data_IF_902271240739
#
_entry.id   IF_902271240739
#
_cell.length_a   1.000
_cell.length_b   1.000
_cell.length_c   1.000
_cell.angle_alpha   90.00
_cell.angle_beta   90.00
_cell.angle_gamma   90.00
#
_symmetry.space_group_name_H-M   'P 1'
#
loop_
_entity.id
_entity.type
_entity.pdbx_description
1 polymer ?
#
# COMPACT_ATOMS: atom_id res chain seq x y z
N UNK A 1 18.65 -23.21 -7.23
CA UNK A 1 17.32 -23.02 -6.96
C UNK A 1 16.75 -24.11 -5.76
N UNK A 2 16.59 -23.36 -4.66
CA UNK A 2 15.95 -23.85 -3.30
C UNK A 2 14.71 -23.19 -3.51
N UNK A 3 13.87 -23.98 -3.50
CA UNK A 3 12.45 -23.90 -3.43
C UNK A 3 12.20 -22.96 -2.48
N UNK A 4 11.79 -21.65 -2.68
CA UNK A 4 10.86 -20.41 -1.70
C UNK A 4 9.64 -21.33 -1.10
N UNK A 5 9.89 -22.29 0.07
CA UNK A 5 8.98 -23.09 1.13
C UNK A 5 8.11 -21.34 1.20
N UNK A 6 6.82 -21.64 0.78
CA UNK A 6 5.73 -20.59 1.13
C UNK A 6 5.63 -20.96 2.62
N UNK A 7 5.65 -20.37 3.43
CA UNK A 7 5.41 -20.67 5.11
C UNK A 7 4.18 -20.78 5.47
N UNK A 8 3.15 -20.09 4.64
CA UNK A 8 1.69 -19.88 4.66
C UNK A 8 1.33 -20.58 3.24
N UNK A 9 0.23 -21.19 3.43
CA UNK A 9 -0.39 -21.88 2.07
C UNK A 9 -1.60 -20.65 1.50
N UNK A 10 -1.35 -20.58 0.54
CA UNK A 10 -2.14 -19.39 -0.31
C UNK A 10 -3.73 -19.80 -0.75
N UNK A 11 -4.59 -18.95 0.29
CA UNK A 11 -6.13 -19.60 -0.18
C UNK A 11 -7.14 -18.95 -1.18
N UNK A 12 -6.51 -18.01 -1.86
CA UNK A 12 -6.86 -16.71 -2.81
C UNK A 12 -5.75 -16.25 -3.40
N UNK A 13 -5.79 -16.09 -4.69
CA UNK A 13 -5.13 -15.10 -5.62
C UNK A 13 -5.86 -14.38 -6.73
N UNK A 14 -5.45 -13.23 -6.89
CA UNK A 14 -6.34 -12.50 -7.81
C UNK A 14 -5.13 -11.55 -8.54
N UNK A 15 -5.37 -11.35 -10.21
CA UNK A 15 -4.59 -10.00 -10.89
C UNK A 15 -4.94 -8.74 -10.69
N UNK A 16 -4.34 -7.87 -10.04
CA UNK A 16 -4.44 -6.51 -10.25
C UNK A 16 -4.20 -5.84 -11.69
N UNK A 17 -4.87 -5.29 -12.57
CA UNK A 17 -4.02 -5.11 -13.88
C UNK A 17 -3.70 -3.62 -13.30
N UNK A 18 -2.72 -3.39 -14.38
CA UNK A 18 -2.25 -2.03 -14.42
C UNK A 18 -3.38 -0.79 -14.52
N UNK A 19 -3.13 0.60 -13.98
CA UNK A 19 -4.95 1.24 -13.99
C UNK A 19 -6.10 0.50 -13.13
N UNK A 20 -5.60 -0.87 -12.44
CA UNK A 20 -6.86 -0.97 -11.52
C UNK A 20 -7.20 -0.75 -10.70
N UNK A 21 -7.86 -1.42 -9.59
CA UNK A 21 -8.52 -0.53 -7.95
C UNK A 21 -9.13 -1.61 -7.75
N UNK A 22 -9.17 -1.45 -6.12
CA UNK A 22 -9.09 -2.65 -5.66
C UNK A 22 -10.09 -2.16 -3.97
N UNK A 23 -11.12 -2.60 -3.35
CA UNK A 23 -11.23 -2.77 -1.71
C UNK A 23 -11.27 -3.79 -1.37
N UNK A 24 -10.87 -4.44 -0.49
CA UNK A 24 -11.72 -5.33 0.32
C UNK A 24 -11.27 -5.72 2.01
N UNK A 25 -11.38 -5.83 2.97
CA UNK A 25 -11.02 -6.20 4.33
C UNK A 25 -10.53 -7.28 4.23
N UNK A 26 -8.96 -7.28 4.40
CA UNK A 26 -8.08 -8.11 5.34
C UNK A 26 -8.34 -8.61 6.71
N UNK A 27 -8.28 -9.74 6.66
CA UNK A 27 -9.13 -9.86 8.11
C UNK A 27 -8.04 -9.93 9.05
N UNK A 28 -8.33 -9.87 10.18
CA UNK A 28 -7.31 -10.19 11.45
C UNK A 28 -6.92 -11.39 11.31
N UNK A 29 -4.97 -11.83 11.52
CA UNK A 29 -4.41 -12.84 11.00
C UNK A 29 -4.34 -13.52 9.18
N UNK A 30 -5.01 -12.45 8.56
CA UNK A 30 -3.99 -12.58 7.34
C UNK A 30 -3.26 -12.20 7.02
N UNK A 31 -2.50 -12.66 5.64
CA UNK A 31 -1.10 -11.85 5.16
C UNK A 31 -1.91 -11.79 4.25
N UNK A 32 -1.56 -10.19 3.44
CA UNK A 32 -1.61 -10.01 1.84
C UNK A 32 -0.31 -9.68 1.38
N UNK A 33 -0.27 -10.49 0.59
CA UNK A 33 1.10 -10.59 -1.03
C UNK A 33 0.63 -9.82 -1.97
N UNK A 34 2.10 -8.47 -1.76
CA UNK A 34 1.47 -8.13 -3.21
C UNK A 34 2.62 -8.39 -4.30
N UNK A 35 2.96 -8.57 -5.07
CA UNK A 35 3.44 -9.09 -5.89
C UNK A 35 4.00 -8.09 -7.58
N UNK A 36 5.21 -7.67 -7.62
CA UNK A 36 5.34 -6.92 -9.13
C UNK A 36 5.62 -8.21 -10.31
N UNK A 37 4.91 -8.31 -10.72
CA UNK A 37 5.08 -8.89 -11.69
C UNK A 37 6.10 -8.66 -13.32
N UNK A 38 6.17 -7.11 -13.22
CA UNK A 38 6.99 -6.94 -14.51
C UNK A 38 8.12 -5.44 -13.75
N UNK A 39 8.20 -5.73 -12.59
CA UNK A 39 9.22 -4.40 -12.26
C UNK A 39 8.26 -2.85 -12.24
N UNK A 40 8.88 -2.01 -11.41
CA UNK A 40 8.61 -0.62 -11.94
C UNK A 40 6.62 -0.61 -11.32
N UNK A 41 6.47 -1.44 -10.61
CA UNK A 41 5.01 -1.28 -10.02
C UNK A 41 4.76 -0.20 -8.96
N UNK A 42 3.65 0.43 -9.30
CA UNK A 42 3.30 1.07 -7.99
C UNK A 42 1.94 1.24 -7.72
N UNK A 43 2.17 0.56 -5.95
CA UNK A 43 0.85 0.35 -5.70
C UNK A 43 0.33 1.47 -4.54
N UNK A 44 -0.52 2.49 -4.87
CA UNK A 44 -0.75 3.51 -3.46
C UNK A 44 -1.98 2.90 -2.86
N UNK A 45 -1.81 2.95 -1.72
CA UNK A 45 -3.07 2.28 -0.74
C UNK A 45 -3.22 3.51 0.48
N UNK A 46 -4.41 3.37 1.02
CA UNK A 46 -5.30 3.66 2.44
C UNK A 46 -5.96 2.44 3.14
N UNK A 47 -5.18 2.70 4.14
CA UNK A 47 -6.19 1.72 5.70
C UNK A 47 -7.10 2.26 6.25
N UNK A 48 -7.54 1.25 6.55
CA UNK A 48 -8.77 1.79 7.71
C UNK A 48 -9.40 0.43 8.22
N UNK A 49 -9.73 1.03 9.59
CA UNK A 49 -10.53 -0.18 10.81
C UNK A 49 -12.09 -0.57 9.77
N UNK A 50 -11.97 -1.96 9.53
CA UNK A 50 -12.95 -2.30 8.47
C UNK A 50 -14.51 -2.05 9.45
N UNK A 51 -14.59 -2.28 10.97
CA UNK A 51 -15.54 -1.83 11.80
C UNK A 51 -15.77 -0.19 12.46
N UNK A 52 -14.89 0.67 12.22
CA UNK A 52 -14.81 1.81 12.43
C UNK A 52 -14.06 2.96 11.07
N UNK A 53 -14.86 3.09 10.12
CA UNK A 53 -14.45 4.02 9.25
C UNK A 53 -13.57 5.27 9.41
N UNK A 54 -13.91 5.66 10.50
CA UNK A 54 -13.28 7.07 11.05
C UNK A 54 -12.01 6.96 11.61
N UNK A 55 -11.31 5.85 12.15
CA UNK A 55 -10.45 5.12 12.36
C UNK A 55 -9.43 5.06 10.97
N UNK A 56 -8.16 5.53 10.54
CA UNK A 56 -8.00 5.41 9.33
C UNK A 56 -6.42 5.50 9.24
N UNK A 57 -5.30 4.81 8.42
CA UNK A 57 -3.81 4.84 8.42
C UNK A 57 -3.73 6.77 8.89
N UNK A 58 -2.41 6.45 9.25
CA UNK A 58 -2.25 7.73 9.41
C UNK A 58 -0.77 7.55 9.51
N UNK A 59 0.27 8.14 8.03
CA UNK A 59 1.78 7.86 7.84
C UNK A 59 2.27 8.84 8.93
N UNK A 60 1.90 9.98 9.11
CA UNK A 60 2.71 10.36 10.20
C UNK A 60 3.22 9.86 11.93
N UNK A 61 1.96 9.00 11.90
CA UNK A 61 2.17 7.95 13.40
C UNK A 61 2.89 6.79 13.03
N UNK A 62 2.58 6.29 11.73
CA UNK A 62 3.23 4.97 11.23
C UNK A 62 5.27 5.99 10.99
N UNK A 63 5.47 6.95 10.77
CA UNK A 63 6.82 7.55 10.86
C UNK A 63 7.26 7.50 11.89
N UNK A 64 6.87 8.48 13.12
CA UNK A 64 7.21 9.06 14.29
C UNK A 64 7.19 8.04 15.35
N UNK A 65 6.18 7.11 15.05
CA UNK A 65 6.46 5.84 16.61
C UNK A 65 7.58 5.08 16.44
N UNK A 66 8.01 5.30 15.05
CA UNK A 66 9.00 4.14 14.39
C UNK A 66 10.38 4.64 14.16
N UNK A 67 10.88 6.16 14.47
CA UNK A 67 11.62 6.56 14.33
C UNK A 67 12.64 6.73 12.91
N UNK A 68 11.84 6.78 11.74
CA UNK A 68 12.43 6.34 10.67
C UNK A 68 11.18 7.54 9.41
N UNK A 69 12.21 7.54 8.74
CA UNK A 69 11.36 7.85 6.94
C UNK A 69 11.04 7.32 6.45
N UNK A 70 11.59 5.95 6.59
CA UNK A 70 10.87 5.10 5.43
C UNK A 70 10.54 3.84 6.20
N UNK A 71 9.23 3.64 5.58
CA UNK A 71 8.58 2.33 5.36
C UNK A 71 9.08 0.97 4.80
N UNK A 72 9.26 -0.01 5.34
CA UNK A 72 9.79 -1.23 4.85
C UNK A 72 9.51 -2.81 5.78
N UNK A 73 10.12 -3.44 5.74
CA UNK A 73 10.00 -4.81 6.17
C UNK A 73 10.13 -4.83 7.87
N UNK A 74 9.16 -4.64 8.82
CA UNK A 74 9.32 -4.77 10.51
C UNK A 74 8.83 -3.60 10.70
N UNK A 75 8.56 -2.63 9.86
CA UNK A 75 7.55 -1.71 10.42
C UNK A 75 5.90 -1.55 10.58
N UNK A 76 5.11 -0.94 11.05
CA UNK A 76 3.96 -1.09 11.27
C UNK A 76 3.09 0.27 10.83
N UNK A 77 1.97 -0.32 10.08
CA UNK A 77 0.68 0.93 9.78
C UNK A 77 -0.02 0.96 10.57
N UNK A 78 0.35 2.24 10.96
CA UNK A 78 -0.47 3.09 12.22
C UNK A 78 -2.25 3.97 11.96
N UNK A 79 -2.66 3.65 12.79
CA UNK A 79 -4.08 4.52 12.83
C UNK A 79 -3.70 5.61 13.75
N UNK A 80 -4.72 6.46 13.43
CA UNK A 80 -4.77 7.86 13.90
C UNK A 80 -5.40 7.56 15.57
N UNK A 81 -5.79 6.51 15.60
CA UNK A 81 -6.28 6.04 16.91
C UNK A 81 -4.66 5.67 17.63
N UNK A 82 -4.16 5.24 17.29
CA UNK A 82 -2.74 4.77 18.00
C UNK A 82 -3.07 3.02 17.97
N UNK A 83 -3.10 2.41 16.98
CA UNK A 83 -3.68 0.74 16.76
C UNK A 83 -2.98 0.69 15.25
N UNK A 84 -2.71 -0.83 15.34
CA UNK A 84 -1.68 -1.46 14.08
C UNK A 84 -3.00 -1.62 13.23
N UNK A 85 -3.43 -1.33 11.95
CA UNK A 85 -4.03 -1.30 10.74
C UNK A 85 -2.95 -2.39 10.19
N UNK A 86 -1.93 -2.64 9.89
CA UNK A 86 -1.08 -3.60 9.43
C UNK A 86 0.00 -3.96 9.91
N UNK A 87 1.23 -4.87 9.46
CA UNK A 87 2.34 -4.87 9.75
C UNK A 87 3.16 -5.26 8.25
N UNK A 88 3.88 -4.57 8.25
CA UNK A 88 5.09 -4.75 6.75
C UNK A 88 5.83 -5.77 7.36
N UNK A 89 5.90 -7.19 7.39
CA UNK A 89 5.87 -8.66 7.77
C UNK A 89 7.59 -8.92 6.97
N UNK A 90 7.07 -8.61 5.46
CA UNK A 90 8.18 -8.84 4.23
C UNK A 90 7.85 -7.95 3.61
N UNK A 91 9.29 -7.51 3.41
CA UNK A 91 9.34 -6.50 1.79
C UNK A 91 10.82 -6.69 1.32
N UNK A 92 10.74 -6.92 0.03
CA UNK A 92 12.47 -7.58 -0.44
C UNK A 92 12.80 -5.98 -1.50
N UNK A 93 11.81 -4.81 -1.81
CA UNK A 93 11.96 -3.83 -2.94
C UNK A 93 12.85 -2.67 -1.34
N UNK A 94 12.34 -3.20 -0.48
CA UNK A 94 13.04 -2.38 1.18
C UNK A 94 12.34 -0.79 1.36
N UNK A 95 11.59 -0.42 0.40
CA UNK A 95 10.95 1.08 0.56
C UNK A 95 10.15 1.48 0.16
N UNK A 96 8.48 2.07 0.66
CA UNK A 96 7.46 2.83 0.42
C UNK A 96 7.55 3.72 0.78
N UNK A 97 7.56 4.42 -0.52
CA UNK A 97 7.04 5.93 -0.32
C UNK A 97 5.54 6.31 0.71
N UNK A 98 5.81 7.84 1.58
CA UNK A 98 4.77 7.96 1.92
C UNK A 98 4.40 9.31 1.98
N UNK A 99 5.26 9.43 0.62
CA UNK A 99 5.16 11.66 0.76
C UNK A 99 4.54 11.78 -1.32
N UNK A 100 4.44 10.87 -1.53
CA UNK A 100 4.02 10.84 -3.09
C UNK A 100 2.35 11.09 -3.46
N UNK A 101 1.85 10.31 -2.78
CA UNK A 101 0.30 10.40 -2.53
C UNK A 101 -0.27 9.81 -4.19
N UNK A 102 -1.00 10.16 -4.43
CA UNK A 102 -1.74 10.12 -6.43
C UNK A 102 -1.53 10.76 -7.01
N UNK A 103 -1.97 10.62 -8.58
CA UNK A 103 -1.79 11.52 -9.47
C UNK A 103 -3.94 11.68 -9.26
N UNK A 104 -4.22 13.38 -9.81
CA UNK A 104 -5.37 13.54 -9.89
C UNK A 104 -5.84 13.43 -11.42
N UNK A 105 -7.15 13.52 -12.30
CA UNK A 105 -7.38 13.61 -12.97
C UNK A 105 -7.02 14.50 -14.23
N UNK A 106 -6.46 16.09 -13.82
CA UNK A 106 -5.84 17.00 -14.18
C UNK A 106 -4.47 16.61 -14.31
N UNK A 107 -3.39 16.10 -13.62
CA UNK A 107 -2.05 16.01 -13.14
C UNK A 107 -1.62 15.02 -13.91
N UNK A 108 -2.82 13.84 -14.34
CA UNK A 108 -2.64 12.99 -15.76
C UNK A 108 -3.01 13.21 -16.51
N UNK A 109 -3.98 14.15 -17.09
CA UNK A 109 -4.28 14.94 -18.55
C UNK A 109 -2.64 16.07 -19.00
N UNK A 110 -2.01 16.64 -17.77
CA UNK A 110 -0.81 17.30 -17.78
C UNK A 110 0.39 16.77 -18.14
N UNK A 111 0.44 15.24 -17.57
CA UNK A 111 2.06 14.38 -17.95
C UNK A 111 1.58 13.90 -18.63
N UNK A 112 0.47 13.00 -19.44
CA UNK A 112 0.37 11.82 -20.00
C UNK A 112 -0.70 12.27 -21.31
N UNK A 113 -1.28 13.66 -21.01
CA UNK A 113 -1.71 13.93 -22.16
C UNK A 113 -3.49 13.25 -22.24
N UNK A 114 -4.35 13.79 -23.82
CA UNK A 114 -5.69 12.92 -23.37
C UNK A 114 -5.59 11.41 -23.23
N UNK A 115 -6.25 10.41 -22.81
CA UNK A 115 -6.46 8.91 -22.52
C UNK A 115 -7.79 8.81 -22.51
N UNK A 116 -8.89 9.00 -23.49
CA UNK A 116 -10.24 8.33 -23.16
C UNK A 116 -10.39 7.22 -23.29
N UNK A 117 -11.51 6.61 -22.74
CA UNK A 117 -12.02 5.22 -23.14
C UNK A 117 -12.98 4.63 -24.37
N UNK A 118 -13.60 6.13 -25.23
CA UNK A 118 -13.50 5.33 -26.01
C UNK A 118 -12.69 4.85 -27.53
N UNK A 119 -11.52 5.57 -27.39
CA UNK A 119 -10.32 5.41 -27.91
C UNK A 119 -9.62 4.35 -27.86
N UNK A 120 -9.18 4.12 -26.31
CA UNK A 120 -8.03 3.32 -25.61
C UNK A 120 -8.73 2.10 -24.93
N UNK A 121 -9.90 2.38 -24.64
CA UNK A 121 -11.20 0.77 -24.10
C UNK A 121 -9.96 0.88 -23.04
N UNK A 122 -9.23 -0.63 -22.45
CA UNK A 122 -9.33 -0.68 -21.00
C UNK A 122 -7.71 -0.04 -20.91
N UNK A 123 -7.41 0.41 -21.74
CA UNK A 123 -6.10 1.30 -21.78
C UNK A 123 -6.19 2.85 -21.53
N UNK A 124 -7.19 3.33 -21.30
CA UNK A 124 -7.32 4.50 -21.25
C UNK A 124 -6.96 4.95 -19.91
N UNK A 125 -6.86 6.59 -20.16
CA UNK A 125 -5.88 6.80 -18.88
C UNK A 125 -6.81 7.49 -17.45
N UNK A 126 -6.01 6.58 -16.48
CA UNK A 126 -7.09 6.90 -15.06
C UNK A 126 -6.17 7.44 -14.36
N UNK A 127 -6.56 8.07 -13.26
CA UNK A 127 -5.80 8.52 -12.15
C UNK A 127 -6.46 8.32 -11.00
N UNK A 128 -5.24 8.32 -9.76
CA UNK A 128 -5.74 7.73 -8.71
C UNK A 128 -6.59 8.55 -7.31
N UNK A 129 -6.93 9.37 -7.54
CA UNK A 129 -7.81 10.19 -6.81
C UNK A 129 -9.33 9.30 -7.26
N UNK A 130 -9.63 9.31 -8.69
CA UNK A 130 -10.74 9.09 -8.77
C UNK A 130 -10.89 7.12 -8.75
N UNK A 131 -9.98 6.63 -9.16
CA UNK A 131 -10.02 4.92 -8.74
C UNK A 131 -10.18 4.73 -6.97
N UNK A 132 -9.52 5.31 -6.33
CA UNK A 132 -9.60 5.39 -4.58
C UNK A 132 -11.11 5.46 -4.56
N UNK A 133 -11.36 6.70 -4.59
CA UNK A 133 -12.56 7.25 -4.97
C UNK A 133 -14.48 6.47 -5.11
N UNK A 134 -13.42 5.78 -6.50
CA UNK A 134 -14.80 4.57 -6.39
C UNK A 134 -14.71 3.18 -5.64
N UNK A 135 -13.80 2.75 -5.39
CA UNK A 135 -13.23 2.28 -4.01
C UNK A 135 -14.11 2.10 -2.57
N UNK A 136 -13.82 3.65 -2.22
CA UNK A 136 -14.20 4.26 -1.02
C UNK A 136 -15.46 4.38 -1.14
N UNK A 137 -17.17 4.70 -2.11
CA UNK A 137 -17.63 4.91 -2.56
C UNK A 137 -18.38 3.54 -2.36
N UNK A 138 -17.94 2.75 -2.27
CA UNK A 138 -18.20 0.63 -2.36
C UNK A 138 -18.57 0.36 -0.34
N UNK A 139 -17.65 1.43 0.37
CA UNK A 139 -17.88 1.40 1.53
C UNK A 139 -18.24 2.74 2.31
N UNK A 140 -19.47 3.32 1.41
CA UNK A 140 -20.13 4.61 2.06
C UNK A 140 -19.08 5.74 2.45
N UNK A 141 -17.82 5.57 1.86
CA UNK A 141 -17.29 6.64 1.98
C UNK A 141 -16.73 7.74 0.69
N UNK A 142 -16.28 8.74 0.93
CA UNK A 142 -16.28 10.09 0.05
C UNK A 142 -15.05 10.62 -0.15
N UNK A 143 -14.43 12.04 -0.59
CA UNK A 143 -13.37 12.91 -0.94
C UNK A 143 -13.22 12.96 0.53
N UNK A 144 -14.07 13.48 1.34
CA UNK A 144 -13.31 14.04 2.57
C UNK A 144 -12.64 12.45 3.47
N UNK A 145 -12.88 11.50 2.79
CA UNK A 145 -11.94 10.42 3.62
C UNK A 145 -10.76 9.85 2.83
N UNK A 146 -10.78 10.55 1.62
CA UNK A 146 -9.25 10.02 0.81
C UNK A 146 -8.06 11.02 1.63
N UNK A 147 -7.44 10.62 2.40
CA UNK A 147 -6.42 10.90 3.20
C UNK A 147 -5.03 10.58 2.49
N UNK A 148 -3.67 10.75 3.34
CA UNK A 148 -2.44 10.17 2.73
C UNK A 148 -2.64 9.08 2.33
N UNK A 149 -1.92 8.58 0.84
CA UNK A 149 -1.39 6.75 0.26
C UNK A 149 -0.19 6.40 0.58
N UNK A 150 -0.12 5.46 1.24
CA UNK A 150 1.12 4.72 0.86
C UNK A 150 1.06 4.14 -0.08
N UNK A 151 2.77 4.41 -1.10
CA UNK A 151 2.82 4.02 -2.22
C UNK A 151 4.01 2.88 -2.08
N UNK A 152 3.68 1.61 -1.87
CA UNK A 152 4.46 0.32 -2.24
C UNK A 152 5.07 0.35 -3.49
N UNK A 153 6.51 -0.68 -3.34
CA UNK A 153 7.74 -0.37 -4.31
C UNK A 153 7.97 0.69 -4.57
N UNK A 154 7.69 1.94 -4.34
CA UNK A 154 8.46 3.27 -4.50
C UNK A 154 9.17 3.50 -3.62
N UNK A 155 10.00 4.69 -4.11
CA UNK A 155 11.24 5.38 -3.05
C UNK A 155 11.22 6.36 -3.79
N UNK A 156 11.42 7.61 -2.68
CA UNK A 156 11.61 9.02 -2.44
C UNK A 156 12.42 9.43 -1.79
N UNK A 157 13.71 9.76 -2.19
CA UNK A 157 14.43 10.05 -1.52
C UNK A 157 14.47 11.97 -1.52
N UNK A 158 15.22 12.68 0.00
CA UNK A 158 14.83 13.75 0.19
C UNK A 158 16.21 14.31 0.21
N UNK A 159 16.80 15.00 -0.68
CA UNK A 159 18.10 15.64 -0.66
C UNK A 159 18.17 16.77 0.45
N UNK A 160 19.71 17.33 0.57
CA UNK A 160 20.33 18.36 1.64
C UNK A 160 19.36 19.57 1.21
N UNK A 161 19.04 20.31 0.29
CA UNK A 161 18.41 21.17 -0.50
C UNK A 161 16.66 20.80 0.09
N UNK A 162 16.08 19.55 0.35
CA UNK A 162 14.12 19.37 0.54
C UNK A 162 13.98 19.23 -0.52
N UNK A 163 14.69 18.75 -1.66
CA UNK A 163 14.28 18.40 -2.65
C UNK A 163 13.94 17.09 -3.13
N UNK A 164 12.63 16.82 -3.79
CA UNK A 164 12.27 15.29 -3.68
C UNK A 164 12.61 14.48 -4.83
N UNK A 165 13.25 13.48 -4.64
CA UNK A 165 13.83 12.55 -6.18
C UNK A 165 12.90 11.05 -5.98
N UNK A 166 12.62 10.82 -7.08
CA UNK A 166 11.92 9.49 -7.42
C UNK A 166 12.89 8.55 -7.81
N UNK A 167 13.45 7.50 -7.01
CA UNK A 167 14.43 6.80 -7.48
C UNK A 167 13.69 5.29 -7.98
N UNK A 168 14.21 5.55 -9.44
CA UNK A 168 13.95 4.55 -10.76
C UNK A 168 14.64 3.11 -10.53
N UNK A 169 13.93 2.35 -11.09
CA UNK A 169 14.11 0.99 -10.82
C UNK A 169 14.21 0.40 -9.18
N UNK A 170 13.33 1.15 -8.40
CA UNK A 170 13.57 0.40 -7.25
C UNK A 170 12.82 -0.99 -7.08
N UNK A 171 11.95 -1.24 -7.97
CA UNK A 171 11.17 -2.56 -7.22
C UNK A 171 11.54 -3.40 -9.18
N UNK A 172 11.74 -4.93 -8.85
CA UNK A 172 12.35 -5.77 -10.02
C UNK A 172 10.89 -6.54 -10.00
N UNK A 173 10.77 -6.96 -11.13
CA UNK A 173 10.17 -8.70 -11.47
C UNK A 173 10.12 -9.32 -10.86
N UNK A 174 9.24 -9.91 -9.69
CA UNK A 174 9.26 -10.59 -9.13
C UNK A 174 9.61 -10.18 -7.63
N UNK A 175 9.66 -8.91 -7.16
CA UNK A 175 9.45 -8.56 -5.51
C UNK A 175 7.97 -8.04 -5.07
N UNK A 176 8.05 -8.63 -3.81
CA UNK A 176 7.41 -8.35 -3.37
C UNK A 176 7.08 -7.96 -2.03
N UNK A 177 5.92 -7.05 -1.36
CA UNK A 177 5.74 -6.86 0.19
C UNK A 177 4.13 -7.63 0.42
N UNK A 178 4.65 -8.10 1.68
CA UNK A 178 3.51 -8.89 2.44
C UNK A 178 3.10 -8.04 3.80
N UNK A 179 2.13 -8.01 3.85
CA UNK A 179 0.92 -7.07 4.74
C UNK A 179 0.53 -7.63 5.78
N UNK A 180 0.87 -8.05 6.91
CA UNK A 180 0.29 -8.86 7.96
C UNK A 180 -1.07 -7.87 8.72
N UNK A 181 -2.72 -8.42 8.95
CA UNK A 181 -3.61 -7.52 9.74
C UNK A 181 -3.48 -7.90 10.82
N UNK A 182 -2.85 -7.43 11.87
CA UNK A 182 -3.86 -7.67 13.40
C UNK A 182 -4.91 -7.44 13.76
N UNK A 183 -5.36 -6.62 12.89
CA UNK A 183 -7.19 -6.38 13.46
C UNK A 183 -7.87 -6.61 11.72
N UNK A 184 -9.57 -6.49 11.92
CA UNK A 184 -9.80 -6.28 10.64
C UNK A 184 -9.73 -5.42 10.02
N UNK A 185 -9.25 -5.32 8.96
CA UNK A 185 -8.86 -3.77 7.83
C UNK A 185 -9.61 -3.65 6.57
N UNK A 186 -10.12 -2.46 6.46
CA UNK A 186 -10.02 -1.99 4.80
C UNK A 186 -8.88 -1.79 4.35
N UNK A 187 -8.96 -2.68 3.23
CA UNK A 187 -7.69 -2.10 2.23
C UNK A 187 -8.00 -1.70 1.28
N UNK A 188 -7.64 -0.45 0.97
CA UNK A 188 -8.40 0.64 -0.29
C UNK A 188 -7.05 0.47 -1.42
N UNK A 189 -7.15 0.15 -2.57
CA UNK A 189 -5.41 0.24 -3.33
C UNK A 189 -5.44 0.70 -4.78
N UNK A 190 -4.76 1.39 -5.10
CA UNK A 190 -4.59 1.59 -7.08
C UNK A 190 -3.60 1.39 -7.66
N UNK A 191 -3.18 0.54 -8.58
CA UNK A 191 -2.02 0.03 -9.03
C UNK A 191 -1.86 1.27 -10.11
N UNK A 192 -1.35 2.18 -10.19
CA UNK A 192 -1.05 3.45 -11.38
C UNK A 192 0.65 3.83 -11.05
N UNK A 193 0.99 4.47 -11.92
CA UNK A 193 2.53 4.97 -12.17
C UNK A 193 2.39 6.19 -10.68
N UNK A 194 3.47 5.85 -10.20
CA UNK A 194 3.79 7.17 -9.11
C UNK A 194 4.16 8.90 -9.39
N UNK A 195 3.13 9.53 -8.57
CA UNK A 195 3.20 10.74 -9.20
C UNK A 195 4.95 11.44 -9.91
N UNK A 196 5.52 10.92 -9.26
CA UNK A 196 6.87 11.65 -9.65
C UNK A 196 7.53 10.33 -10.06
N UNK A 197 7.29 9.11 -10.71
CA UNK A 197 7.70 8.40 -11.64
C UNK A 197 8.04 9.50 -13.11
N UNK A 198 9.25 9.73 -13.60
CA UNK A 198 9.82 10.37 -14.70
C UNK A 198 9.13 10.08 -16.08
N UNK A 199 8.65 8.53 -16.36
CA UNK A 199 8.19 7.83 -17.52
C UNK A 199 7.08 8.97 -17.82
N UNK A 200 7.01 9.30 -19.12
CA UNK A 200 6.21 10.20 -19.60
C UNK A 200 4.95 9.35 -20.48
N UNK A 201 5.46 8.06 -20.35
CA UNK A 201 4.21 7.60 -21.57
C UNK A 201 3.24 6.49 -19.94
N UNK A 202 1.86 6.75 -19.98
CA UNK A 202 1.10 5.91 -19.36
C UNK A 202 1.65 4.37 -19.49
N UNK A 203 1.87 4.04 -18.12
CA UNK A 203 2.66 2.43 -18.32
C UNK A 203 2.22 1.72 -16.86
N UNK A 204 1.01 1.93 -16.35
CA UNK A 204 1.12 1.27 -15.14
C UNK A 204 1.23 0.05 -15.28
N UNK A 205 2.21 -0.80 -13.67
CA UNK A 205 2.32 -1.89 -13.83
C UNK A 205 1.10 -2.69 -13.54
N UNK A 206 1.21 -4.40 -13.64
CA UNK A 206 0.09 -5.28 -12.81
C UNK A 206 0.62 -5.62 -12.02
N UNK A 207 0.35 -6.16 -11.14
CA UNK A 207 0.51 -7.14 -9.65
C UNK A 207 -0.22 -8.55 -9.68
N UNK A 208 0.48 -9.25 -8.69
CA UNK A 208 -0.58 -10.37 -7.96
C UNK A 208 -0.46 -10.57 -6.61
N UNK A 209 -2.19 -10.53 -6.40
CA UNK A 209 -2.53 -10.36 -4.89
C UNK A 209 -3.03 -11.65 -4.09
N UNK A 210 -1.89 -11.87 -3.13
CA UNK A 210 -2.51 -13.68 -2.57
C UNK A 210 -2.33 -13.38 -1.74
N UNK A 211 -3.43 -13.79 -0.67
CA UNK A 211 -4.08 -14.22 0.72
C UNK A 211 -3.57 -15.45 1.01
N UNK A 212 -2.91 -15.18 2.72
CA UNK A 212 -2.64 -16.53 2.91
C UNK A 212 -3.13 -16.13 4.39
N UNK A 213 -3.39 -17.42 5.65
CA UNK A 213 -3.97 -17.19 7.02
C UNK A 213 -2.25 -17.18 7.59
N UNK A 214 -1.76 -16.40 8.48
CA UNK A 214 -0.54 -16.59 9.08
C UNK A 214 -0.94 -16.52 10.52
N UNK A 215 0.04 -17.09 11.73
CA UNK A 215 -0.22 -16.83 12.74
C UNK A 215 0.23 -15.98 13.16
N UNK A 216 -0.09 -15.12 14.34
CA UNK A 216 0.46 -13.60 14.95
C UNK A 216 2.23 -13.63 15.14
N UNK A 217 2.30 -14.58 15.22
CA UNK A 217 4.05 -14.27 15.09
C UNK A 217 4.47 -14.18 13.96
N UNK A 218 4.27 -13.99 12.93
CA UNK A 218 4.67 -13.83 11.56
C UNK A 218 5.22 -12.12 11.84
N UNK A 219 4.44 -11.41 12.42
CA UNK A 219 4.61 -9.71 13.06
C UNK A 219 5.15 -9.68 14.18
N UNK A 220 5.70 -10.51 14.93
CA UNK A 220 6.32 -10.86 16.33
C UNK A 220 7.56 -9.77 15.76
N UNK A 221 8.72 -9.59 14.60
CA UNK A 221 10.00 -8.76 14.52
C UNK A 221 9.39 -7.33 14.23
N UNK A 222 7.59 -7.33 13.57
CA UNK A 222 7.25 -6.09 13.50
C UNK A 222 6.84 -5.48 14.51
N UNK A 223 6.16 -6.14 16.08
CA UNK A 223 5.91 -6.04 17.28
C UNK A 223 7.03 -5.24 17.80
N UNK A 224 7.86 -5.80 17.84
CA UNK A 224 9.48 -5.83 18.94
C UNK A 224 10.82 -5.00 18.48
N UNK A 225 10.10 -4.48 17.01
CA UNK A 225 11.28 -3.34 16.56
C UNK A 225 11.18 -2.03 16.86
N UNK A 226 10.22 -1.49 18.30
CA UNK A 226 9.87 -0.16 18.85
C UNK A 226 9.13 -0.81 19.96
N UNK A 227 9.30 -0.24 20.89
CA UNK A 227 8.64 0.06 22.36
C UNK A 227 7.25 0.11 21.86
N UNK A 228 7.00 1.82 21.24
CA UNK A 228 5.60 2.22 20.51
C UNK A 228 4.77 1.05 19.72
N UNK A 229 5.74 0.17 18.52
CA UNK A 229 5.20 -1.16 18.16
C UNK A 229 4.36 -2.11 19.15
N UNK A 230 5.03 -2.40 20.24
CA UNK A 230 4.81 -3.16 21.30
C UNK A 230 3.30 -2.29 21.90
N UNK A 231 3.12 -1.02 22.42
CA UNK A 231 2.09 -0.54 22.35
C UNK A 231 1.20 -0.40 21.32
N UNK A 232 1.24 0.10 20.66
CA UNK A 232 0.28 0.01 19.33
C UNK A 232 -0.69 -1.43 19.10
N UNK A 233 0.10 -2.58 19.32
CA UNK A 233 -0.48 -3.50 19.21
C UNK A 233 -0.74 -4.04 20.34
N UNK A 234 -0.65 -3.89 21.68
CA UNK A 234 -1.49 -4.04 22.89
C UNK A 234 -3.22 -3.46 22.67
N UNK A 235 -2.99 -1.47 21.76
CA UNK A 235 -3.60 -1.51 21.75
C UNK A 235 -4.94 -2.14 20.47
N UNK A 236 -4.41 -2.46 19.63
CA UNK A 236 -4.89 -3.19 18.92
C UNK A 236 -5.77 -4.52 19.19
N UNK A 237 -5.04 -5.37 20.15
CA UNK A 237 -5.28 -6.63 20.70
C UNK A 237 -6.49 -6.70 21.69
N UNK A 238 -6.61 -4.89 22.84
CA UNK A 238 -7.53 -4.74 23.44
C UNK A 238 -9.27 -4.62 22.56
N UNK A 239 -8.90 -5.21 20.99
CA UNK A 239 -10.74 -5.02 20.80
C UNK A 239 -10.86 -5.88 20.44
N UNK A 240 -10.15 -7.17 21.01
CA UNK A 240 -10.37 -8.01 20.55
C UNK A 240 -10.48 -9.37 21.86
N UNK A 241 -10.19 -8.50 22.95
CA UNK A 241 -9.82 -8.95 24.23
C UNK A 241 -11.49 -9.19 24.75
#
# INVERSE_FOLDING_TARGET
MTDSTTLYPVFAEEMLPGGGHRSFILKRGELLRLTDLHGNANVSLTLLNAHEKTERLNLPDSLKCQHTARLSNGHCLYSDMGRVLAAIVTDTCGWSDSIGGVLNAQEVAEKYGQGRYQELRNGFFRNGVDNLLVELGKWGLGLSDLLMTLNLFSRVDVDEAGILHFAANNSKAGDYIELYAPMHTLVVLTALQHPMDPNPQYAPQPLRLSWMKADASVAEHCRTSRPENERGFINTDRLFA
#
